data_IF_576302402601
#
_entry.id   IF_576302402601
#
_cell.length_a   1.000
_cell.length_b   1.000
_cell.length_c   1.000
_cell.angle_alpha   90.00
_cell.angle_beta   90.00
_cell.angle_gamma   90.00
#
_symmetry.space_group_name_H-M   'P 1'
#
loop_
_entity.id
_entity.type
_entity.pdbx_description
1 polymer ?
#
# COMPACT_ATOMS: atom_id res chain seq x y z
N UNK A 1 16.89 -18.74 5.29
CA UNK A 1 15.82 -18.34 6.16
C UNK A 1 14.60 -18.47 5.86
N UNK A 2 13.79 -19.89 5.74
CA UNK A 2 12.85 -21.03 5.36
C UNK A 2 11.11 -20.38 5.44
N UNK A 3 11.04 -19.29 6.73
CA UNK A 3 9.81 -18.79 6.68
C UNK A 3 9.85 -17.14 7.57
N UNK A 4 9.26 -16.60 6.77
CA UNK A 4 9.11 -14.74 7.61
C UNK A 4 7.48 -14.55 8.16
N UNK A 5 7.02 -14.41 9.05
CA UNK A 5 5.76 -14.16 9.90
C UNK A 5 5.62 -12.87 10.57
N UNK A 6 4.69 -12.05 10.06
CA UNK A 6 4.17 -10.64 10.51
C UNK A 6 3.18 -11.49 12.32
N UNK A 7 3.98 -11.08 13.02
CA UNK A 7 3.16 -11.01 14.56
C UNK A 7 2.66 -10.30 15.36
N UNK A 8 1.70 -9.67 15.52
CA UNK A 8 0.97 -8.88 16.49
C UNK A 8 1.04 -9.16 17.74
N UNK A 9 1.46 -8.26 18.28
CA UNK A 9 1.55 -8.22 20.11
C UNK A 9 0.41 -8.43 20.51
N UNK A 10 0.12 -9.64 20.96
CA UNK A 10 -1.30 -9.95 21.63
C UNK A 10 -1.35 -9.25 23.39
N UNK A 11 -0.43 -8.72 23.50
CA UNK A 11 -0.24 -8.41 25.00
C UNK A 11 -1.13 -7.00 25.54
N UNK A 12 -2.22 -7.17 26.03
CA UNK A 12 -2.55 -5.66 26.73
C UNK A 12 -1.79 -5.02 27.51
N UNK A 13 -0.94 -5.67 28.37
CA UNK A 13 0.34 -5.16 29.15
C UNK A 13 0.96 -4.25 29.06
N UNK A 14 0.92 -3.48 28.96
CA UNK A 14 2.06 -2.34 28.30
C UNK A 14 2.99 -2.37 29.06
N UNK A 15 4.31 -2.87 28.40
CA UNK A 15 5.90 -3.03 28.92
C UNK A 15 6.68 -1.45 28.82
N UNK A 16 5.92 -1.00 29.56
CA UNK A 16 6.49 1.08 29.81
C UNK A 16 8.31 0.82 30.44
N UNK A 17 9.19 0.11 29.68
CA UNK A 17 10.51 0.48 30.00
C UNK A 17 10.99 1.71 29.60
N UNK A 18 12.02 2.52 30.42
CA UNK A 18 12.39 3.57 29.97
C UNK A 18 12.75 4.03 29.02
N UNK A 19 11.54 5.21 28.13
CA UNK A 19 12.31 5.41 27.16
C UNK A 19 12.41 6.20 25.52
N UNK A 20 11.79 4.57 25.05
CA UNK A 20 11.79 4.01 23.26
C UNK A 20 10.19 3.46 23.16
N UNK A 21 10.25 3.38 22.18
CA UNK A 21 8.90 3.58 20.64
C UNK A 21 8.45 2.17 21.55
N UNK A 22 7.52 1.89 21.89
CA UNK A 22 6.74 0.97 21.84
C UNK A 22 6.52 -0.12 20.55
N UNK A 23 7.00 -1.24 20.62
CA UNK A 23 7.09 -1.79 19.12
C UNK A 23 5.49 -2.65 19.06
N UNK A 24 4.71 -2.36 18.11
CA UNK A 24 3.15 -2.70 17.60
C UNK A 24 3.46 -4.35 17.01
N UNK A 25 4.85 -4.78 16.45
CA UNK A 25 4.47 -5.60 15.45
C UNK A 25 5.68 -6.72 15.84
N UNK A 26 5.93 -8.17 15.92
CA UNK A 26 6.80 -9.06 15.88
C UNK A 26 7.19 -9.25 14.70
N UNK A 27 8.67 -9.68 14.19
CA UNK A 27 8.95 -10.16 12.94
C UNK A 27 9.62 -11.44 13.42
N UNK A 28 8.87 -12.90 13.13
CA UNK A 28 9.52 -14.20 13.27
C UNK A 28 10.03 -14.58 12.25
N UNK A 29 11.50 -14.75 12.16
CA UNK A 29 12.19 -15.55 11.15
C UNK A 29 12.36 -17.47 11.49
N UNK A 30 11.90 -18.05 10.85
CA UNK A 30 12.26 -19.67 10.72
C UNK A 30 13.78 -19.69 9.68
N UNK A 31 15.05 -19.81 10.82
CA UNK A 31 15.99 -20.47 10.08
C UNK A 31 16.46 -21.55 10.33
N UNK A 32 16.92 -22.01 9.20
CA UNK A 32 17.66 -23.06 9.05
C UNK A 32 18.86 -23.00 8.39
N UNK A 33 19.92 -23.95 8.94
CA UNK A 33 20.92 -23.86 8.50
C UNK A 33 21.12 -24.29 6.95
N UNK A 34 22.57 -23.16 6.41
CA UNK A 34 22.85 -23.74 4.96
C UNK A 34 23.11 -24.91 5.00
N UNK A 35 22.81 -25.73 4.25
CA UNK A 35 23.00 -27.36 3.49
C UNK A 35 25.03 -26.82 3.06
N UNK A 36 25.81 -27.79 3.48
CA UNK A 36 27.30 -27.48 3.14
C UNK A 36 27.51 -27.65 1.36
N UNK A 37 26.49 -28.14 0.85
CA UNK A 37 26.25 -28.66 -1.06
C UNK A 37 25.58 -27.46 -1.25
N UNK A 38 25.23 -26.01 -0.75
CA UNK A 38 23.95 -25.34 -0.94
C UNK A 38 24.95 -24.47 -2.41
N UNK A 39 24.50 -24.29 -3.71
CA UNK A 39 24.65 -23.87 -5.33
C UNK A 39 25.13 -23.01 -5.24
N UNK A 40 26.12 -22.54 -5.68
CA UNK A 40 26.81 -21.24 -6.19
C UNK A 40 25.71 -20.40 -7.32
N UNK A 41 25.66 -19.03 -7.28
CA UNK A 41 25.30 -18.10 -8.54
C UNK A 41 25.29 -17.71 -8.59
N UNK A 42 25.60 -16.37 -10.12
CA UNK A 42 25.57 -15.08 -9.81
C UNK A 42 24.92 -13.92 -9.67
N UNK A 43 24.99 -12.73 -9.54
CA UNK A 43 24.31 -11.43 -9.41
C UNK A 43 23.04 -11.50 -10.70
N UNK A 44 23.16 -11.78 -11.72
CA UNK A 44 21.99 -11.87 -12.74
C UNK A 44 20.63 -12.68 -12.17
N UNK A 45 21.16 -13.88 -11.98
CA UNK A 45 20.24 -15.48 -11.99
C UNK A 45 19.64 -14.85 -10.54
N UNK A 46 20.29 -14.33 -9.66
CA UNK A 46 19.94 -13.90 -7.97
C UNK A 46 18.50 -13.06 -8.33
N UNK A 47 19.00 -11.93 -9.25
CA UNK A 47 17.85 -11.07 -9.38
C UNK A 47 16.93 -11.57 -10.22
N UNK A 48 16.86 -11.82 -11.11
CA UNK A 48 15.63 -12.82 -11.82
C UNK A 48 14.99 -13.84 -10.65
N UNK A 49 16.12 -14.31 -9.64
CA UNK A 49 14.73 -15.10 -8.85
C UNK A 49 14.26 -14.26 -7.70
N UNK A 50 14.66 -13.47 -7.59
CA UNK A 50 14.14 -11.86 -6.95
C UNK A 50 12.78 -11.72 -7.51
N UNK A 51 12.78 -11.44 -8.64
CA UNK A 51 11.73 -10.65 -9.58
C UNK A 51 10.73 -11.73 -9.78
N UNK A 52 10.93 -13.53 -9.52
CA UNK A 52 10.18 -14.30 -10.14
C UNK A 52 9.58 -14.60 -8.68
N UNK A 53 9.85 -14.94 -7.42
CA UNK A 53 9.46 -15.38 -6.46
C UNK A 53 9.11 -14.20 -5.53
N UNK A 54 9.55 -13.03 -5.24
CA UNK A 54 9.44 -11.88 -4.18
C UNK A 54 7.66 -11.45 -4.39
N UNK A 55 7.26 -11.20 -5.50
CA UNK A 55 6.20 -10.74 -5.96
C UNK A 55 4.76 -11.45 -5.18
N UNK A 56 4.95 -12.79 -5.68
CA UNK A 56 4.23 -13.81 -4.59
C UNK A 56 3.95 -13.86 -3.07
N UNK A 57 5.49 -13.72 -2.33
CA UNK A 57 5.65 -13.66 -0.96
C UNK A 57 5.56 -12.34 -0.67
N UNK A 58 5.53 -11.05 -1.37
CA UNK A 58 4.99 -9.68 -0.93
C UNK A 58 3.46 -9.98 -1.14
N UNK A 59 2.64 -9.93 -1.89
CA UNK A 59 0.79 -10.22 -1.95
C UNK A 59 0.56 -11.32 -0.90
N UNK A 60 1.20 -12.30 -0.29
CA UNK A 60 0.62 -13.18 0.85
C UNK A 60 1.18 -11.85 2.18
N UNK A 61 1.80 -10.89 2.14
CA UNK A 61 1.97 -9.99 3.43
C UNK A 61 1.17 -8.69 2.61
N UNK A 62 0.64 -8.32 2.45
CA UNK A 62 -0.21 -7.60 1.98
C UNK A 62 -1.87 -8.26 2.50
N UNK A 63 -1.87 -9.56 1.96
CA UNK A 63 -3.32 -10.59 2.43
C UNK A 63 -3.08 -10.74 3.61
N UNK A 64 -2.10 -10.39 4.57
CA UNK A 64 -1.82 -10.55 5.67
C UNK A 64 -2.23 -9.41 7.03
N UNK A 65 -2.66 -8.30 6.23
CA UNK A 65 -2.63 -6.74 6.58
C UNK A 65 -1.43 -6.66 7.48
N UNK A 66 0.03 -6.52 6.85
CA UNK A 66 0.89 -6.12 7.61
C UNK A 66 1.05 -4.49 7.90
N UNK A 67 1.38 -3.85 8.79
CA UNK A 67 1.35 -2.42 7.98
C UNK A 67 2.18 -1.84 7.55
N UNK A 68 2.03 -1.00 6.85
CA UNK A 68 3.22 -0.24 5.62
C UNK A 68 4.32 0.00 5.91
N UNK A 69 4.79 0.30 7.08
CA UNK A 69 5.91 0.66 7.21
C UNK A 69 6.68 -0.18 7.90
N UNK A 70 5.73 -1.87 8.75
CA UNK A 70 6.74 -2.57 8.56
C UNK A 70 7.06 -3.55 7.36
N UNK A 71 5.79 -3.34 5.98
CA UNK A 71 5.86 -3.82 4.89
C UNK A 71 7.36 -4.36 4.84
N UNK A 72 8.31 -3.38 4.36
CA UNK A 72 9.47 -3.65 4.01
C UNK A 72 10.27 -4.16 4.91
N UNK A 73 10.57 -3.76 6.27
CA UNK A 73 10.67 -5.13 7.29
C UNK A 73 10.44 -6.95 6.95
N UNK A 74 9.52 -6.42 6.78
CA UNK A 74 8.44 -8.07 7.01
C UNK A 74 9.04 -8.52 5.03
N UNK A 75 9.55 -7.84 4.03
CA UNK A 75 9.69 -8.10 2.79
C UNK A 75 11.39 -8.74 2.62
N UNK A 76 11.95 -7.98 3.32
CA UNK A 76 13.44 -8.25 4.05
C UNK A 76 13.20 -10.07 3.93
N UNK A 77 12.68 -10.36 4.77
CA UNK A 77 12.52 -12.12 5.06
C UNK A 77 12.69 -12.63 3.86
N UNK A 78 11.46 -12.93 3.40
CA UNK A 78 11.30 -13.21 1.74
C UNK A 78 12.55 -13.21 0.60
N UNK A 79 13.06 -11.89 0.49
CA UNK A 79 14.08 -11.64 -0.42
C UNK A 79 15.21 -12.31 0.49
N UNK A 80 15.63 -12.31 1.90
CA UNK A 80 17.08 -12.88 2.48
C UNK A 80 16.82 -14.82 2.78
N UNK A 81 15.71 -15.08 2.18
CA UNK A 81 15.42 -16.55 1.92
C UNK A 81 16.11 -17.11 0.79
N UNK A 82 15.89 -16.43 -0.27
CA UNK A 82 16.78 -16.48 -1.08
C UNK A 82 17.95 -15.96 -1.40
N UNK A 83 18.68 -15.10 -1.07
CA UNK A 83 20.21 -14.86 -0.54
C UNK A 83 20.42 -16.19 0.14
N UNK A 84 19.77 -16.75 1.28
CA UNK A 84 20.38 -17.73 1.64
C UNK A 84 20.63 -18.83 1.37
N UNK A 85 19.66 -19.13 0.14
CA UNK A 85 19.69 -20.10 -1.00
C UNK A 85 21.52 -21.00 -0.81
N UNK A 86 21.71 -19.75 -1.25
CA UNK A 86 23.39 -19.71 -2.09
C UNK A 86 24.29 -19.94 -1.36
N UNK A 87 25.51 -20.20 -1.40
CA UNK A 87 27.04 -20.79 -1.04
C UNK A 87 27.32 -19.62 -0.96
N UNK A 88 27.83 -18.93 -2.42
CA UNK A 88 27.97 -17.81 -2.69
C UNK A 88 27.37 -17.15 -3.80
N UNK A 89 27.01 -16.10 -3.54
CA UNK A 89 26.50 -15.25 -5.34
C UNK A 89 27.76 -14.35 -5.58
N UNK A 90 28.52 -14.57 -6.87
CA UNK A 90 29.28 -14.03 -7.41
C UNK A 90 28.85 -12.37 -7.94
N UNK A 91 29.35 -11.16 -8.02
CA UNK A 91 29.33 -10.17 -8.88
C UNK A 91 30.24 -10.24 -9.86
N UNK A 92 30.10 -9.41 -10.88
CA UNK A 92 30.99 -9.07 -12.09
C UNK A 92 32.64 -8.91 -11.85
N UNK A 93 33.05 -8.51 -10.42
CA UNK A 93 34.08 -8.26 -9.86
C UNK A 93 35.26 -9.84 -9.29
N UNK A 94 34.28 -10.97 -9.49
CA UNK A 94 34.68 -12.28 -8.99
C UNK A 94 34.86 -12.55 -7.69
N UNK A 95 34.28 -11.31 -6.86
CA UNK A 95 34.16 -11.26 -5.05
C UNK A 95 32.52 -11.36 -4.91
N UNK A 96 32.62 -11.56 -4.22
CA UNK A 96 31.67 -12.37 -3.15
C UNK A 96 30.18 -11.30 -3.01
N UNK A 97 28.58 -11.28 -3.26
CA UNK A 97 27.95 -10.33 -3.07
C UNK A 97 27.85 -9.72 -1.29
N UNK A 98 27.76 -9.01 -1.02
CA UNK A 98 28.03 -8.40 0.35
C UNK A 98 26.32 -8.90 0.64
N UNK A 99 25.85 -8.84 2.20
CA UNK A 99 24.51 -9.03 2.52
C UNK A 99 24.01 -7.02 2.39
N UNK A 100 25.04 -6.58 2.57
CA UNK A 100 24.26 -4.71 2.38
C UNK A 100 23.63 -4.72 1.14
N UNK A 101 24.83 -5.28 0.06
CA UNK A 101 24.11 -5.29 -1.47
C UNK A 101 23.14 -6.09 -1.91
N UNK A 102 22.65 -7.27 -1.44
CA UNK A 102 22.07 -8.20 -1.14
C UNK A 102 20.23 -7.35 -0.50
N UNK A 103 20.65 -6.67 0.48
CA UNK A 103 19.76 -6.20 0.97
C UNK A 103 19.14 -4.42 -0.17
N UNK A 104 19.91 -3.75 -0.46
CA UNK A 104 19.47 -2.99 -1.45
C UNK A 104 18.64 -3.63 -2.38
N UNK A 105 19.47 -4.46 -3.37
CA UNK A 105 18.74 -5.12 -4.62
C UNK A 105 17.08 -5.62 -3.99
N UNK A 106 16.85 -6.58 -2.98
CA UNK A 106 15.69 -6.72 -1.97
C UNK A 106 14.85 -5.32 -2.11
N UNK A 107 15.31 -4.81 -1.65
CA UNK A 107 14.70 -3.08 -1.70
C UNK A 107 14.14 -2.85 -2.72
N UNK A 108 15.07 -2.49 -3.63
CA UNK A 108 14.79 -2.28 -5.04
C UNK A 108 13.98 -3.34 -5.81
N UNK A 109 13.88 -4.32 -5.52
CA UNK A 109 12.85 -5.36 -6.48
C UNK A 109 11.32 -4.80 -5.52
N UNK A 110 11.27 -4.90 -4.45
CA UNK A 110 10.21 -4.46 -3.25
C UNK A 110 9.94 -3.20 -4.17
N UNK A 111 10.26 -1.73 -4.52
CA UNK A 111 9.43 -0.78 -5.13
C UNK A 111 9.30 -1.18 -6.43
N UNK A 112 10.17 -2.01 -7.24
CA UNK A 112 9.57 -2.65 -8.70
C UNK A 112 8.07 -3.23 -8.38
N UNK A 113 8.27 -4.35 -7.65
CA UNK A 113 6.84 -4.64 -7.78
C UNK A 113 5.86 -3.71 -7.15
N UNK A 114 5.81 -2.66 -6.40
CA UNK A 114 4.12 -2.09 -5.47
C UNK A 114 4.87 -1.12 -6.91
N UNK A 115 5.53 -1.19 -7.94
CA UNK A 115 5.27 -0.08 -9.33
C UNK A 115 4.28 -1.34 -10.34
N UNK A 116 4.78 -1.94 -10.73
CA UNK A 116 4.03 -3.15 -11.38
C UNK A 116 2.72 -3.39 -10.61
N UNK A 117 2.36 -3.48 -9.93
CA UNK A 117 0.94 -3.17 -9.12
C UNK A 117 -0.10 -1.88 -9.49
N UNK A 118 0.94 -0.88 -10.27
CA UNK A 118 -0.05 0.22 -10.52
C UNK A 118 -0.74 0.16 -11.84
N UNK A 119 -0.17 -1.43 -12.48
CA UNK A 119 -1.30 -1.79 -13.93
C UNK A 119 -2.80 -2.18 -13.59
N UNK A 120 -3.14 -2.62 -12.75
CA UNK A 120 -4.31 -2.93 -11.65
C UNK A 120 -5.09 -1.80 -11.97
N UNK A 121 -4.48 -0.84 -11.72
CA UNK A 121 -5.38 0.53 -11.16
C UNK A 121 -5.95 0.83 -12.85
N UNK A 122 -6.97 1.97 -12.39
CA UNK A 122 -7.84 2.57 -13.65
C UNK A 122 -6.65 3.83 -13.99
N UNK A 123 -6.57 3.97 -15.19
CA UNK A 123 -6.37 5.12 -16.12
C UNK A 123 -5.94 6.70 -15.07
N UNK A 124 -7.28 6.87 -14.25
CA UNK A 124 -7.15 8.28 -13.46
C UNK A 124 -6.45 8.07 -12.15
N UNK A 125 -6.19 6.78 -11.62
CA UNK A 125 -5.72 6.38 -10.66
C UNK A 125 -4.38 6.36 -11.05
N UNK A 126 -3.77 6.19 -11.95
CA UNK A 126 -2.15 5.90 -12.12
C UNK A 126 -1.61 7.74 -13.02
N UNK A 127 -2.85 8.55 -13.25
CA UNK A 127 -2.35 9.46 -13.30
C UNK A 127 -1.79 10.26 -12.33
N UNK A 128 -2.98 9.74 -10.98
CA UNK A 128 -2.85 10.49 -10.16
C UNK A 128 -1.75 9.78 -9.27
N UNK A 129 -1.37 8.75 -9.05
CA UNK A 129 -0.04 8.33 -8.62
C UNK A 129 0.78 9.02 -9.59
N UNK A 130 1.16 9.52 -10.94
CA UNK A 130 2.56 9.68 -11.13
C UNK A 130 2.43 11.46 -10.85
N UNK A 131 1.07 11.89 -11.26
CA UNK A 131 0.89 13.28 -10.34
C UNK A 131 1.66 13.54 -8.93
N UNK A 132 1.13 12.94 -8.43
CA UNK A 132 1.47 12.38 -6.78
C UNK A 132 2.64 12.54 -6.72
N UNK A 133 3.39 11.53 -7.10
CA UNK A 133 5.07 11.41 -7.22
C UNK A 133 5.68 12.50 -7.52
N UNK A 134 4.92 13.28 -8.44
CA UNK A 134 6.39 14.78 -8.58
C UNK A 134 5.22 15.93 -7.38
N UNK A 135 4.43 16.59 -7.83
CA UNK A 135 4.13 17.28 -7.09
C UNK A 135 3.26 17.01 -5.92
N UNK A 136 2.70 15.86 -5.64
CA UNK A 136 1.70 15.75 -4.28
C UNK A 136 0.59 16.25 -3.87
N UNK A 137 -0.05 16.65 -3.71
CA UNK A 137 -1.56 17.51 -3.38
C UNK A 137 -0.74 19.28 -4.03
N UNK A 138 0.24 19.69 -4.20
CA UNK A 138 0.79 21.23 -4.17
C UNK A 138 0.28 21.51 -5.92
N UNK A 139 -0.04 22.93 -6.13
CA UNK A 139 -0.22 22.70 -7.55
C UNK A 139 1.06 22.74 -8.74
N UNK A 140 0.69 22.09 -9.55
CA UNK A 140 1.76 22.41 -11.52
C UNK A 140 1.28 22.75 -12.43
N UNK A 141 1.71 23.09 -13.34
CA UNK A 141 1.53 23.41 -14.41
C UNK A 141 0.45 22.59 -15.14
N UNK A 142 -0.65 23.44 -15.70
CA UNK A 142 -1.63 23.09 -16.43
C UNK A 142 -1.18 22.15 -17.89
N UNK A 143 0.23 22.56 -18.55
CA UNK A 143 0.92 21.60 -19.21
C UNK A 143 1.64 20.64 -19.11
N UNK A 144 2.11 20.54 -17.85
CA UNK A 144 2.78 19.03 -17.45
C UNK A 144 1.58 18.06 -17.63
N UNK A 145 -0.01 18.71 -16.61
CA UNK A 145 -1.21 17.96 -16.03
C UNK A 145 -1.53 17.27 -17.55
N UNK A 146 -1.69 18.11 -18.52
CA UNK A 146 -2.39 17.55 -19.99
C UNK A 146 -1.50 16.63 -20.44
N UNK A 147 -0.13 17.15 -20.25
CA UNK A 147 0.78 16.20 -21.32
C UNK A 147 0.85 14.62 -20.46
N UNK A 148 1.01 14.66 -19.20
CA UNK A 148 0.41 13.50 -18.15
C UNK A 148 -0.86 12.84 -18.37
N UNK A 149 -1.97 13.45 -18.76
CA UNK A 149 -3.17 13.31 -18.93
C UNK A 149 -3.42 12.09 -20.18
N UNK A 150 -2.43 12.68 -21.73
CA UNK A 150 -2.10 11.91 -22.67
C UNK A 150 -1.32 10.30 -22.58
N UNK A 151 -0.11 10.99 -22.05
CA UNK A 151 0.65 9.70 -21.47
C UNK A 151 -0.31 8.36 -20.71
N UNK A 152 -0.94 8.75 -19.62
CA UNK A 152 -2.20 7.90 -19.23
C UNK A 152 -3.89 7.38 -19.56
N UNK A 153 -3.82 7.79 -20.85
CA UNK A 153 -4.82 7.74 -21.59
C UNK A 153 -5.86 8.24 -20.58
N UNK A 154 -6.34 9.52 -20.51
CA UNK A 154 -7.15 10.21 -19.34
C UNK A 154 -7.33 11.29 -20.13
N UNK A 155 -8.17 12.64 -19.28
CA UNK A 155 -8.09 14.13 -19.58
C UNK A 155 -8.51 14.88 -18.26
N UNK A 156 -7.65 15.89 -18.28
CA UNK A 156 -7.84 16.90 -17.23
C UNK A 156 -9.24 16.87 -16.82
N UNK A 157 -10.25 17.83 -18.13
CA UNK A 157 -11.62 17.45 -17.54
C UNK A 157 -12.05 16.10 -17.02
N UNK A 158 -11.91 14.67 -17.44
CA UNK A 158 -12.97 13.78 -16.68
C UNK A 158 -11.47 13.73 -15.39
N UNK A 159 -10.70 14.04 -14.87
CA UNK A 159 -10.03 13.71 -13.74
C UNK A 159 -11.06 15.46 -12.79
N UNK A 160 -11.40 16.28 -13.23
CA UNK A 160 -12.75 17.31 -12.42
C UNK A 160 -13.61 16.51 -12.16
N UNK A 161 -13.91 15.90 -13.73
CA UNK A 161 -15.55 15.72 -13.19
C UNK A 161 -15.33 14.23 -12.64
N UNK A 162 -14.38 13.27 -12.30
CA UNK A 162 -14.30 12.25 -11.46
C UNK A 162 -13.97 12.58 -9.80
N UNK A 163 -14.02 13.74 -9.45
CA UNK A 163 -13.62 14.73 -8.40
C UNK A 163 -12.73 14.04 -7.55
N UNK A 164 -11.22 14.24 -8.40
CA UNK A 164 -10.16 13.88 -8.10
C UNK A 164 -8.34 15.32 -8.58
N UNK A 165 -9.38 16.08 -9.15
CA UNK A 165 -8.07 17.37 -9.13
C UNK A 165 -8.85 18.29 -9.34
N UNK A 166 -8.84 19.53 -8.58
CA UNK A 166 -8.92 20.66 -9.25
C UNK A 166 -8.35 21.30 -10.24
N UNK A 167 -8.73 22.59 -10.99
CA UNK A 167 -8.31 22.90 -12.44
C UNK A 167 -8.55 24.18 -12.50
N UNK A 168 -7.93 25.46 -12.16
CA UNK A 168 -8.16 26.68 -12.38
C UNK A 168 -6.71 27.82 -12.37
N UNK A 169 -6.87 28.57 -12.95
CA UNK A 169 -6.07 29.40 -13.28
C UNK A 169 -4.70 29.25 -14.21
N UNK A 170 -4.88 28.30 -15.03
CA UNK A 170 -3.67 27.45 -15.92
C UNK A 170 -2.71 26.42 -14.97
N UNK A 171 -3.17 26.16 -13.92
CA UNK A 171 -2.68 25.12 -12.32
C UNK A 171 -3.87 24.26 -12.30
N UNK A 172 -3.00 23.40 -11.91
CA UNK A 172 -3.65 21.75 -11.46
C UNK A 172 -3.09 20.99 -10.26
N UNK A 173 -3.66 20.75 -9.34
CA UNK A 173 -3.48 20.15 -8.09
C UNK A 173 -4.42 19.29 -8.07
N UNK A 174 -3.99 18.03 -7.21
CA UNK A 174 -5.27 17.15 -6.57
C UNK A 174 -6.03 17.35 -5.48
N UNK A 175 -7.29 16.92 -5.26
CA UNK A 175 -7.79 17.47 -4.41
C UNK A 175 -7.21 16.54 -2.91
N UNK A 176 -7.21 17.24 -1.76
CA UNK A 176 -6.87 16.78 -0.49
C UNK A 176 -8.38 16.16 0.09
N UNK A 177 -7.76 15.22 0.67
CA UNK A 177 -9.18 14.51 1.47
C UNK A 177 -9.71 15.11 2.24
N UNK A 178 -9.73 16.44 2.77
CA UNK A 178 -10.53 17.18 3.67
C UNK A 178 -11.36 17.97 2.48
N UNK A 179 -11.14 18.22 1.54
CA UNK A 179 -11.86 18.80 0.25
C UNK A 179 -12.63 17.75 -0.37
N UNK A 180 -12.13 16.55 -0.58
CA UNK A 180 -13.54 15.70 -0.78
C UNK A 180 -15.03 16.03 -0.36
N UNK A 181 -15.98 15.68 -1.36
CA UNK A 181 -17.48 15.47 -1.08
C UNK A 181 -18.21 15.07 0.29
N UNK A 182 -18.49 15.32 1.14
CA UNK A 182 -19.14 14.77 2.44
C UNK A 182 -20.14 13.86 2.30
N UNK A 183 -20.84 14.15 1.46
CA UNK A 183 -22.23 13.22 1.14
C UNK A 183 -21.70 12.33 0.11
N UNK A 184 -20.74 12.27 -0.55
CA UNK A 184 -20.34 11.37 -1.63
C UNK A 184 -20.77 9.73 -1.57
N UNK A 185 -21.25 8.94 -2.55
CA UNK A 185 -21.73 8.31 -2.12
C UNK A 185 -21.29 7.24 -3.68
N UNK A 186 -20.44 6.06 -3.32
CA UNK A 186 -19.92 5.51 -4.43
C UNK A 186 -21.30 4.37 -4.74
N UNK A 187 -22.39 4.62 -4.81
CA UNK A 187 -23.20 3.60 -5.39
C UNK A 187 -24.00 4.79 -6.64
N UNK A 188 -23.99 6.13 -6.21
CA UNK A 188 -24.12 7.13 -7.61
C UNK A 188 -23.48 7.72 -8.35
N UNK A 189 -21.98 7.68 -7.89
CA UNK A 189 -20.84 7.90 -8.72
C UNK A 189 -20.64 6.86 -9.83
N UNK A 190 -20.55 7.68 -11.02
CA UNK A 190 -20.25 7.02 -12.51
C UNK A 190 -19.09 6.75 -12.75
N UNK A 191 -18.05 7.47 -11.89
CA UNK A 191 -16.87 7.31 -12.14
C UNK A 191 -16.25 7.19 -11.12
N UNK A 192 -15.73 5.99 -10.64
CA UNK A 192 -15.07 5.69 -9.50
C UNK A 192 -13.42 5.39 -9.50
N UNK A 193 -12.55 6.19 -9.73
CA UNK A 193 -11.40 5.75 -9.81
C UNK A 193 -10.95 5.36 -8.57
N UNK A 194 -10.19 4.58 -8.19
CA UNK A 194 -9.41 3.91 -7.05
C UNK A 194 -8.55 4.92 -6.25
N UNK A 195 -8.16 6.03 -6.64
CA UNK A 195 -7.31 7.09 -6.00
C UNK A 195 -8.86 8.08 -5.25
N UNK A 196 -10.18 8.20 -5.94
CA UNK A 196 -11.07 9.01 -5.17
C UNK A 196 -11.50 7.75 -3.76
N UNK A 197 -11.43 6.44 -4.08
CA UNK A 197 -12.05 5.44 -3.29
C UNK A 197 -11.19 5.61 -1.97
N UNK A 198 -9.99 5.43 -2.22
CA UNK A 198 -8.83 5.50 -1.12
C UNK A 198 -8.76 7.28 -0.16
N UNK A 199 -8.73 7.87 -0.77
CA UNK A 199 -8.99 8.97 -0.26
C UNK A 199 -10.30 9.71 0.29
N UNK A 200 -11.45 9.28 0.27
CA UNK A 200 -12.62 8.83 1.17
C UNK A 200 -12.67 8.23 1.84
N UNK A 201 -12.33 7.19 1.75
CA UNK A 201 -12.17 6.05 3.06
C UNK A 201 -11.03 7.27 4.05
N UNK A 202 -9.72 7.72 3.32
CA UNK A 202 -8.57 8.54 4.13
C UNK A 202 -9.46 9.48 5.33
N UNK A 203 -10.32 10.45 4.54
CA UNK A 203 -11.40 11.27 5.03
C UNK A 203 -11.75 11.08 6.29
N UNK A 204 -12.72 9.97 5.62
CA UNK A 204 -13.89 9.49 6.98
C UNK A 204 -12.68 9.11 7.67
N UNK A 205 -11.95 7.74 7.57
CA UNK A 205 -10.88 7.28 9.12
C UNK A 205 -10.21 8.20 9.84
N UNK A 206 -9.16 8.89 8.64
CA UNK A 206 -8.16 9.88 9.40
C UNK A 206 -8.68 10.95 9.75
N UNK A 207 -8.69 12.03 8.79
CA UNK A 207 -9.38 13.37 8.91
C UNK A 207 -10.41 13.99 9.74
N UNK A 208 -11.34 13.07 9.53
CA UNK A 208 -12.59 13.42 10.21
C UNK A 208 -12.32 12.81 11.45
N UNK A 209 -11.96 11.40 11.87
CA UNK A 209 -11.47 10.67 12.71
C UNK A 209 -13.47 10.08 12.85
N UNK A 210 -13.89 9.83 12.04
CA UNK A 210 -15.30 9.30 12.26
C UNK A 210 -15.34 7.82 13.14
N UNK A 211 -14.54 7.40 13.10
CA UNK A 211 -14.80 5.95 14.16
C UNK A 211 -14.63 4.91 12.71
N UNK A 212 -13.96 3.46 13.56
CA UNK A 212 -13.50 2.70 12.41
C UNK A 212 -15.03 2.09 11.67
N UNK A 213 -16.53 2.47 12.16
CA UNK A 213 -17.94 1.84 12.39
C UNK A 213 -18.05 3.30 11.01
N UNK A 214 -18.15 4.37 10.54
CA UNK A 214 -18.06 4.78 9.76
C UNK A 214 -17.53 4.74 8.11
N UNK A 215 -16.11 4.07 8.39
CA UNK A 215 -15.34 3.80 7.63
C UNK A 215 -15.73 2.25 6.89
N UNK A 216 -16.45 1.25 7.89
CA UNK A 216 -16.58 0.10 7.44
C UNK A 216 -17.82 0.83 6.69
N UNK A 217 -18.87 1.27 7.19
CA UNK A 217 -20.21 1.91 6.44
C UNK A 217 -19.70 2.11 5.30
N UNK A 218 -18.80 2.89 4.92
CA UNK A 218 -18.10 3.28 3.60
C UNK A 218 -17.72 2.26 2.63
N UNK A 219 -17.17 1.15 3.22
CA UNK A 219 -16.20 -0.09 2.61
C UNK A 219 -17.19 -0.88 2.19
N UNK A 220 -18.39 -0.89 3.17
CA UNK A 220 -19.61 -2.09 2.58
C UNK A 220 -20.21 -1.52 1.18
N UNK A 221 -20.33 -0.09 1.15
CA UNK A 221 -21.21 0.19 -0.07
C UNK A 221 -19.81 -0.01 -1.43
N UNK A 222 -18.51 0.12 -1.15
CA UNK A 222 -17.42 -0.29 -2.08
C UNK A 222 -17.67 -1.57 -2.15
N UNK A 223 -17.76 -2.22 -1.42
CA UNK A 223 -17.82 -4.13 -2.08
C UNK A 223 -16.64 -4.82 -1.70
N UNK A 224 -15.98 -5.28 -3.07
CA UNK A 224 -15.04 -5.76 -3.70
C UNK A 224 -13.93 -4.60 -3.98
N UNK A 225 -14.40 -3.63 -4.57
CA UNK A 225 -13.37 -2.67 -4.99
C UNK A 225 -12.23 -2.27 -3.53
N UNK A 226 -13.02 -2.01 -2.46
CA UNK A 226 -12.52 -1.59 -1.64
C UNK A 226 -11.03 -2.41 -0.84
N UNK A 227 -10.79 -3.63 -1.40
CA UNK A 227 -9.29 -4.18 -1.53
C UNK A 227 -8.46 -3.43 -2.56
N UNK A 228 -9.02 -3.02 -3.50
CA UNK A 228 -8.31 -1.60 -4.38
C UNK A 228 -7.16 -0.93 -3.46
N UNK A 229 -8.44 -0.24 -2.57
CA UNK A 229 -8.15 1.12 -2.14
C UNK A 229 -7.10 0.74 -0.92
N UNK A 230 -7.17 -0.23 -0.59
CA UNK A 230 -6.40 -0.73 0.48
C UNK A 230 -4.63 -0.75 -0.16
N UNK A 231 -4.76 -1.53 -1.16
CA UNK A 231 -3.77 -1.95 -2.11
C UNK A 231 -2.57 -0.67 -2.61
N UNK A 232 -3.59 0.56 -3.06
CA UNK A 232 -3.06 1.91 -3.39
C UNK A 232 -2.83 2.69 -2.07
N UNK A 233 -3.31 2.65 -0.92
CA UNK A 233 -2.69 2.82 0.14
C UNK A 233 -1.07 2.21 0.72
N UNK A 234 -1.16 0.87 0.33
CA UNK A 234 0.19 0.45 0.49
C UNK A 234 1.40 1.44 -0.44
N UNK A 235 0.85 1.88 -1.98
CA UNK A 235 1.54 2.24 -2.97
C UNK A 235 1.53 3.69 -2.75
N UNK A 236 0.99 4.45 -2.51
CA UNK A 236 0.61 5.97 -1.78
C UNK A 236 1.86 5.70 -0.84
N UNK A 237 1.96 5.19 0.42
CA UNK A 237 2.57 5.07 1.84
C UNK A 237 3.90 4.68 0.89
N UNK A 238 4.55 4.05 0.19
CA UNK A 238 5.87 3.81 -0.20
C UNK A 238 6.50 4.93 -1.26
N UNK A 239 5.50 5.93 -1.81
CA UNK A 239 6.06 6.91 -2.23
C UNK A 239 6.37 8.01 -1.22
N UNK A 240 4.89 8.37 -0.27
CA UNK A 240 5.09 9.51 0.48
C UNK A 240 6.60 9.27 1.00
N UNK A 241 6.95 8.14 1.77
CA UNK A 241 8.11 8.12 2.74
C UNK A 241 9.79 8.61 1.40
N UNK A 242 9.22 7.60 0.29
CA UNK A 242 10.28 8.18 -0.56
C UNK A 242 10.33 9.81 -0.94
N UNK A 243 9.39 10.37 -0.60
CA UNK A 243 9.19 12.35 -0.78
C UNK A 243 9.41 12.61 0.06
N UNK A 244 9.74 11.94 0.92
CA UNK A 244 9.66 12.81 3.05
C UNK A 244 8.61 13.30 2.89
N UNK A 245 7.43 12.56 2.91
CA UNK A 245 6.36 13.33 3.43
C UNK A 245 5.44 12.70 3.75
N UNK A 246 6.06 12.71 5.23
CA UNK A 246 5.96 12.29 6.52
C UNK A 246 4.01 12.34 7.12
N UNK A 247 3.50 13.00 6.84
CA UNK A 247 2.25 13.48 6.82
C UNK A 247 1.53 12.39 5.99
N UNK A 248 1.40 12.53 5.04
CA UNK A 248 0.78 11.37 4.04
C UNK A 248 0.78 10.31 4.49
N UNK A 249 2.48 10.06 4.57
CA UNK A 249 2.61 8.67 4.95
C UNK A 249 2.08 8.00 6.45
N UNK A 250 1.80 8.95 7.50
CA UNK A 250 1.72 8.25 8.66
C UNK A 250 -0.15 8.56 8.39
N UNK A 251 -1.16 9.05 7.38
CA UNK A 251 -2.30 9.14 7.26
C UNK A 251 -2.55 7.29 6.59
N UNK A 252 -1.41 7.25 5.25
CA UNK A 252 -2.04 5.75 4.85
C UNK A 252 -1.57 4.46 5.45
N UNK A 253 -0.18 4.67 6.31
CA UNK A 253 -0.33 3.87 7.39
C UNK A 253 -1.61 3.18 7.98
N UNK A 254 -1.92 4.79 8.72
CA UNK A 254 -3.25 4.47 9.82
C UNK A 254 -4.57 3.57 9.17
N UNK A 255 -4.54 3.99 7.94
CA UNK A 255 -5.51 2.97 7.33
C UNK A 255 -5.68 1.43 6.90
N UNK A 256 -4.12 1.41 6.44
CA UNK A 256 -3.99 0.23 6.59
C UNK A 256 -3.96 -0.90 7.41
N UNK A 257 -3.51 0.05 8.57
CA UNK A 257 -3.34 -0.99 10.19
C UNK A 257 -4.75 -0.99 10.50
N UNK A 258 -5.28 0.31 10.45
CA UNK A 258 -7.08 -0.40 10.80
C UNK A 258 -7.51 -1.32 10.27
N UNK A 259 -7.24 -1.25 8.92
CA UNK A 259 -8.04 -2.25 7.73
C UNK A 259 -8.53 -3.30 8.49
N UNK A 260 -7.96 -4.47 9.33
CA UNK A 260 -8.69 -5.66 9.42
C UNK A 260 -10.08 -5.30 10.55
N UNK A 261 -10.23 -4.15 11.37
CA UNK A 261 -11.18 -4.00 11.93
C UNK A 261 -12.70 -3.47 11.33
N UNK A 262 -12.38 -2.12 10.24
CA UNK A 262 -12.86 -2.07 9.08
C UNK A 262 -13.70 -2.98 8.36
N UNK A 263 -12.89 -3.96 7.86
CA UNK A 263 -13.08 -4.53 7.01
C UNK A 263 -14.09 -5.96 7.70
N UNK A 264 -13.55 -6.26 9.12
CA UNK A 264 -14.55 -7.03 9.97
C UNK A 264 -15.99 -6.54 10.33
N UNK A 265 -16.38 -5.18 10.52
CA UNK A 265 -17.49 -4.26 10.60
C UNK A 265 -18.11 -3.88 9.35
N UNK A 266 -16.77 -3.77 8.28
CA UNK A 266 -18.14 -4.18 6.58
C UNK A 266 -18.61 -5.29 6.15
N UNK A 267 -18.00 -6.63 7.00
CA UNK A 267 -18.47 -7.51 6.96
C UNK A 267 -20.02 -8.06 7.72
N UNK A 268 -19.49 -7.77 8.79
CA UNK A 268 -20.38 -8.06 10.20
C UNK A 268 -22.20 -7.27 9.38
N UNK A 269 -22.80 -8.39 9.67
CA UNK A 269 -24.52 -7.37 8.68
C UNK A 269 -24.88 -6.38 9.71
N UNK A 270 -25.18 -5.69 9.64
CA UNK A 270 -25.72 -4.64 10.09
C UNK A 270 -26.84 -5.18 10.87
N UNK A 271 -27.61 -4.40 12.05
CA UNK A 271 -28.55 -4.83 12.93
C UNK A 271 -29.85 -4.54 11.87
N UNK A 272 -29.75 -3.43 11.00
CA UNK A 272 -30.78 -3.28 10.18
C UNK A 272 -31.29 -4.37 9.13
N UNK A 273 -30.30 -4.95 8.71
CA UNK A 273 -30.44 -6.02 7.59
C UNK A 273 -31.08 -7.37 8.36
N UNK A 274 -31.18 -7.82 9.46
CA UNK A 274 -31.75 -9.13 10.28
C UNK A 274 -33.03 -8.26 10.79
N UNK A 275 -33.08 -7.45 11.23
CA UNK A 275 -34.59 -6.66 11.74
C UNK A 275 -35.84 -7.00 10.43
N UNK A 276 -35.02 -6.41 9.30
CA UNK A 276 -35.95 -7.18 7.78
C UNK A 276 -36.66 -8.49 7.49
N UNK A 277 -36.17 -9.27 8.22
CA UNK A 277 -36.17 -10.73 7.68
C UNK A 277 -36.93 -11.27 8.79
N UNK A 278 -37.36 -10.78 9.74
CA UNK A 278 -38.23 -11.21 11.04
C UNK A 278 -39.44 -10.70 11.01
N UNK A 279 -40.30 -9.53 10.27
CA UNK A 279 -41.54 -8.74 10.29
C UNK A 279 -42.23 -9.75 8.89
N UNK A 280 -41.11 -10.81 8.12
CA UNK A 280 -42.46 -11.64 7.07
C UNK A 280 -42.17 -13.15 7.64
N UNK A 281 -42.69 -13.19 8.77
CA UNK A 281 -43.07 -14.17 8.91
C UNK A 281 -44.23 -14.51 10.01
#
# INVERSE_FOLDING_TARGET
IMATWPVRASQKWRMTSMGTNALASYIVLACRPRPADAPQTDRKSYVAELKRELPAALRRLQQGNVAPVDFAQAAIGPGMAIYSKYSRILEASGKAMTVRTALALINQTLTEVLSEQEDEFDNDTRWAIAWYEQHGFEEGAFGDAELLSKAKVTTVAGLVEAGIVHSGGGEVRLLRPEELAKDWDPKTDRRLPVWEMTHQLLRVYYYEKAGDEAAAALLRKLGAQGELARDLAYRLFDLSERKNRSQEAQAYNALVLGWPEIARLARAKSPEQLGLREETR
#
